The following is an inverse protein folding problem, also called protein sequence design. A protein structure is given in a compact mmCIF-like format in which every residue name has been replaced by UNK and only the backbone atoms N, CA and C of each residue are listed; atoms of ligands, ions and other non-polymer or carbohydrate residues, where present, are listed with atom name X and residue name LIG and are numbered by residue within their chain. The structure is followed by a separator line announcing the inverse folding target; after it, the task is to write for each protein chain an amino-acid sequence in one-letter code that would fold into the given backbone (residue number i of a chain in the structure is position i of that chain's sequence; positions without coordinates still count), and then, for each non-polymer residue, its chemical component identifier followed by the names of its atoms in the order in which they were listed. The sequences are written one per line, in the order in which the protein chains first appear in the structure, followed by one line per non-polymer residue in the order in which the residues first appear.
data_IF_017186102143
#
_entry.id   IF_017186102143
#
_cell.length_a   1.000
_cell.length_b   1.000
_cell.length_c   1.000
_cell.angle_alpha   90.00
_cell.angle_beta   90.00
_cell.angle_gamma   90.00
#
_symmetry.space_group_name_H-M   'P 1'
#
loop_
_entity.id
_entity.type
_entity.pdbx_description
1 polymer ?
#
# COMPACT_ATOMS: atom_id res chain seq x y z
N UNK A 1 -16.88 -0.52 -8.94
CA UNK A 1 -15.88 0.33 -9.21
C UNK A 1 -14.44 -0.82 -9.46
N UNK A 2 -13.74 0.00 -10.66
CA UNK A 2 -12.26 -0.37 -11.15
C UNK A 2 -11.56 -0.20 -10.77
N UNK A 3 -10.37 -1.00 -10.20
CA UNK A 3 -8.83 -1.11 -9.89
C UNK A 3 -7.84 -1.19 -10.47
N UNK A 4 -6.65 -0.74 -10.57
CA UNK A 4 -5.68 -1.06 -11.10
C UNK A 4 -4.55 -0.72 -10.07
N UNK A 5 -3.51 -2.19 -10.19
CA UNK A 5 -2.72 -2.25 -9.16
C UNK A 5 -1.19 -2.45 -10.37
N UNK A 6 -0.14 -1.18 -10.24
CA UNK A 6 0.80 -1.13 -11.39
C UNK A 6 1.74 -1.93 -10.38
N UNK A 7 1.75 -3.45 -10.92
CA UNK A 7 2.92 -4.28 -10.16
C UNK A 7 4.10 -3.72 -10.64
N UNK A 8 5.13 -3.03 -10.62
CA UNK A 8 6.26 -2.61 -11.58
C UNK A 8 7.60 -3.19 -10.65
N UNK A 9 8.70 -2.86 -11.57
CA UNK A 9 10.48 -2.85 -10.86
C UNK A 9 10.20 -1.43 -10.36
N UNK A 10 10.50 -1.22 -9.37
CA UNK A 10 11.66 -0.34 -8.54
C UNK A 10 13.10 -0.56 -8.85
N UNK A 11 13.77 0.16 -9.48
CA UNK A 11 14.91 0.72 -10.00
C UNK A 11 15.78 1.30 -8.43
N UNK A 12 16.64 0.57 -7.57
CA UNK A 12 17.12 1.07 -6.56
C UNK A 12 18.03 2.16 -7.18
N UNK A 13 17.52 3.35 -6.13
CA UNK A 13 18.39 4.98 -5.91
C UNK A 13 18.32 5.61 -6.93
N UNK A 14 17.32 5.29 -8.53
CA UNK A 14 16.74 6.03 -9.87
C UNK A 14 15.75 6.43 -9.80
N UNK A 15 15.65 7.64 -9.07
CA UNK A 15 14.68 8.88 -8.62
C UNK A 15 14.11 9.00 -10.10
N UNK A 16 14.39 9.88 -10.93
CA UNK A 16 13.95 9.86 -12.37
C UNK A 16 13.28 8.73 -13.16
N UNK A 17 14.30 7.74 -13.47
CA UNK A 17 13.98 6.87 -14.00
C UNK A 17 12.68 5.69 -13.42
N UNK A 18 12.73 5.84 -11.94
CA UNK A 18 10.67 5.43 -11.49
C UNK A 18 9.88 6.24 -11.83
N UNK A 19 9.97 7.78 -11.89
CA UNK A 19 9.11 8.15 -12.62
C UNK A 19 8.87 8.77 -13.61
N UNK A 20 9.66 7.80 -14.50
CA UNK A 20 9.83 8.31 -16.20
C UNK A 20 8.84 6.39 -15.78
N UNK A 21 8.99 5.63 -15.19
CA UNK A 21 8.26 3.97 -15.26
C UNK A 21 6.95 4.30 -14.94
N UNK A 22 6.58 5.42 -14.15
CA UNK A 22 4.76 5.29 -13.60
C UNK A 22 4.27 5.95 -14.54
N UNK A 23 4.89 7.19 -15.17
CA UNK A 23 4.24 8.01 -16.00
C UNK A 23 4.07 7.17 -17.33
N UNK A 24 4.98 6.57 -17.89
CA UNK A 24 4.66 5.58 -19.14
C UNK A 24 3.66 4.51 -19.14
N UNK A 25 3.68 3.64 -17.68
CA UNK A 25 2.58 3.27 -17.24
C UNK A 25 0.84 3.61 -17.16
N UNK A 26 1.17 4.70 -17.14
CA UNK A 26 -0.10 5.59 -17.10
C UNK A 26 -0.44 6.15 -18.13
N UNK A 27 0.61 6.22 -19.41
CA UNK A 27 0.07 6.37 -20.79
C UNK A 27 -0.26 5.19 -21.84
N UNK A 28 0.15 4.01 -21.23
CA UNK A 28 0.44 2.92 -22.13
C UNK A 28 -0.60 1.52 -21.55
N UNK A 29 -0.74 1.83 -20.18
CA UNK A 29 -1.64 0.77 -19.65
C UNK A 29 -2.76 1.04 -18.69
N UNK A 30 -2.91 2.46 -18.70
CA UNK A 30 -4.08 2.94 -17.91
C UNK A 30 -5.52 2.38 -18.69
N UNK A 31 -6.18 1.58 -18.08
CA UNK A 31 -7.83 1.74 -18.95
C UNK A 31 -8.77 3.14 -18.98
N UNK A 32 -9.60 3.44 -19.46
CA UNK A 32 -10.25 4.64 -19.50
C UNK A 32 -11.23 4.91 -18.02
N UNK A 33 -11.56 3.80 -17.66
CA UNK A 33 -13.16 3.40 -16.94
C UNK A 33 -12.23 3.04 -15.55
N UNK A 34 -10.69 3.38 -15.32
CA UNK A 34 -10.16 3.10 -14.05
C UNK A 34 -10.47 4.36 -13.25
N UNK A 35 -10.98 4.11 -11.60
CA UNK A 35 -11.14 4.82 -10.92
C UNK A 35 -10.19 4.80 -9.65
N UNK A 36 -9.61 4.10 -9.64
CA UNK A 36 -8.69 4.01 -8.55
C UNK A 36 -6.89 3.49 -9.27
N UNK A 37 -6.05 3.65 -9.18
CA UNK A 37 -4.70 3.17 -9.11
C UNK A 37 -4.26 2.94 -8.34
N UNK A 38 -3.21 2.13 -7.70
CA UNK A 38 -2.60 2.09 -6.40
C UNK A 38 -1.14 1.16 -7.00
N UNK A 39 0.31 1.85 -6.74
CA UNK A 39 1.45 1.93 -7.12
C UNK A 39 2.57 1.03 -5.64
N UNK A 40 3.30 0.53 -5.75
CA UNK A 40 4.03 0.03 -4.88
C UNK A 40 4.91 0.73 -3.92
N UNK A 41 5.50 0.29 -2.79
CA UNK A 41 6.02 0.74 -1.50
C UNK A 41 7.24 1.56 -2.22
N UNK A 42 7.86 2.61 -1.48
CA UNK A 42 9.43 3.00 -1.76
C UNK A 42 9.42 3.43 -3.16
N UNK A 43 8.22 3.67 -4.25
CA UNK A 43 9.01 3.79 -5.21
C UNK A 43 9.80 4.85 -5.94
N UNK A 44 9.87 6.16 -4.76
CA UNK A 44 10.67 6.81 -5.71
C UNK A 44 12.59 6.31 -5.46
N UNK A 45 13.19 5.83 -4.47
CA UNK A 45 14.38 5.10 -4.16
C UNK A 45 14.64 3.64 -4.06
N UNK A 46 13.58 2.95 -4.12
CA UNK A 46 13.65 1.75 -3.65
C UNK A 46 13.85 1.74 -2.33
N UNK A 47 15.10 0.54 -1.88
CA UNK A 47 15.44 0.29 -0.94
C UNK A 47 17.45 0.55 -0.41
N UNK A 48 17.73 1.75 -1.46
CA UNK A 48 18.77 2.36 -1.43
C UNK A 48 18.79 3.12 -0.05
N UNK A 49 18.66 2.41 1.17
CA UNK A 49 18.84 2.71 2.34
C UNK A 49 20.23 3.28 2.88
N UNK A 50 21.11 2.93 2.01
CA UNK A 50 22.43 3.88 2.56
C UNK A 50 22.82 4.86 2.07
N UNK A 51 22.38 5.48 0.74
CA UNK A 51 21.99 6.84 -0.14
C UNK A 51 20.96 7.56 0.44
N UNK A 52 19.84 6.88 1.12
CA UNK A 52 18.22 7.35 0.94
C UNK A 52 18.28 9.09 1.70
N UNK A 53 19.25 9.28 2.59
CA UNK A 53 19.53 10.53 2.93
C UNK A 53 19.62 11.71 2.05
N UNK A 54 20.62 11.50 0.95
CA UNK A 54 20.69 12.57 -0.10
C UNK A 54 19.48 12.41 -1.15
N UNK A 55 18.43 11.09 -1.44
CA UNK A 55 17.37 11.03 -2.05
C UNK A 55 16.61 10.67 -1.86
N UNK A 56 16.06 10.89 -0.80
CA UNK A 56 14.19 11.05 -0.04
C UNK A 56 13.79 12.60 -0.71
N UNK A 57 12.63 12.23 -1.16
CA UNK A 57 11.82 13.46 -1.09
C UNK A 57 11.99 14.75 -0.21
N UNK A 58 12.27 15.68 0.17
CA UNK A 58 11.81 16.59 1.19
C UNK A 58 10.00 17.18 1.25
N UNK A 59 9.34 16.38 2.60
CA UNK A 59 8.27 17.19 2.86
C UNK A 59 7.08 16.76 1.27
N UNK A 60 7.59 15.55 0.80
CA UNK A 60 6.60 15.66 -0.41
C UNK A 60 6.61 16.60 -1.87
N UNK A 61 7.58 17.37 -1.48
CA UNK A 61 7.31 18.34 -2.72
C UNK A 61 7.33 18.45 -4.05
N UNK A 62 8.46 17.05 -4.23
CA UNK A 62 8.71 16.42 -5.38
C UNK A 62 7.58 15.53 -5.94
N UNK A 63 7.31 14.47 -5.13
CA UNK A 63 6.61 13.21 -5.20
C UNK A 63 5.28 14.05 -5.07
N UNK A 64 4.58 14.30 -4.34
CA UNK A 64 3.03 14.84 -4.56
C UNK A 64 2.88 15.71 -5.33
N UNK A 65 3.53 16.62 -6.26
CA UNK A 65 2.99 17.20 -7.09
C UNK A 65 3.20 16.35 -8.50
N UNK A 66 4.05 15.21 -8.52
CA UNK A 66 4.30 14.35 -9.86
C UNK A 66 3.38 13.61 -9.59
N UNK A 67 2.80 12.78 -8.80
CA UNK A 67 1.57 11.96 -8.42
C UNK A 67 0.02 13.25 -8.55
N UNK A 68 0.39 14.43 -8.07
CA UNK A 68 -0.87 15.27 -8.20
C UNK A 68 -1.64 15.48 -9.60
N UNK A 69 -0.17 16.09 -11.05
CA UNK A 69 -0.28 15.85 -12.13
C UNK A 69 -0.64 14.49 -13.17
N UNK A 70 -0.59 13.79 -12.46
CA UNK A 70 -0.93 12.23 -13.08
C UNK A 70 -2.88 11.82 -12.77
N UNK A 71 -2.52 12.25 -11.37
CA UNK A 71 -4.18 12.26 -11.08
C UNK A 71 -5.33 13.29 -11.85
N UNK A 72 -5.05 14.32 -11.98
CA UNK A 72 -5.97 15.44 -12.96
C UNK A 72 -5.63 15.11 -14.17
N UNK A 73 -4.60 14.84 -14.78
CA UNK A 73 -4.21 14.73 -16.08
C UNK A 73 -5.29 13.48 -16.26
N UNK A 74 -5.40 12.25 -15.48
CA UNK A 74 -6.14 11.28 -16.42
C UNK A 74 -6.92 11.23 -15.35
N UNK A 75 -8.09 11.92 -14.30
CA UNK A 75 -9.07 12.09 -13.44
C UNK A 75 -9.27 10.91 -13.19
N UNK A 76 -8.03 9.83 -12.48
CA UNK A 76 -8.36 8.94 -11.52
C UNK A 76 -7.67 9.51 -10.52
N UNK A 77 -8.16 8.50 -9.22
CA UNK A 77 -7.86 8.93 -7.97
C UNK A 77 -6.40 7.81 -7.65
N UNK A 78 -5.11 7.96 -7.12
CA UNK A 78 -4.18 7.37 -7.02
C UNK A 78 -3.64 6.78 -5.41
N UNK A 79 -3.86 5.72 -5.14
CA UNK A 79 -2.90 4.86 -4.13
C UNK A 79 -1.44 5.48 -4.13
N UNK A 80 -0.72 6.10 -3.52
CA UNK A 80 0.71 6.53 -4.39
C UNK A 80 1.64 5.79 -3.86
N UNK A 81 1.21 4.29 -3.02
CA UNK A 81 2.36 3.80 -2.44
C UNK A 81 3.04 4.42 -1.55
N UNK A 82 4.10 4.21 -1.19
CA UNK A 82 4.77 4.93 -0.46
C UNK A 82 6.02 5.72 -1.06
N UNK A 83 6.84 6.36 -0.37
CA UNK A 83 7.95 7.07 -0.35
C UNK A 83 9.26 7.19 0.39
N UNK A 84 10.01 7.36 0.20
CA UNK A 84 11.72 7.80 1.28
C UNK A 84 10.86 9.68 1.30
N UNK A 85 11.07 9.71 2.44
CA UNK A 85 10.40 11.44 2.70
C UNK A 85 11.13 12.14 4.06
N UNK A 86 11.95 13.21 4.09
CA UNK A 86 12.67 13.41 4.92
C UNK A 86 11.75 15.06 5.35
N UNK A 87 11.36 14.82 6.40
CA UNK A 87 10.77 15.87 7.32
C UNK A 87 11.87 16.30 8.92
N UNK A 88 12.27 17.54 9.16
CA UNK A 88 13.83 17.83 9.75
C UNK A 88 14.39 17.35 9.60
N UNK A 89 15.06 16.41 10.43
CA UNK A 89 15.75 15.41 10.65
C UNK A 89 16.19 14.09 10.23
N UNK A 90 14.75 13.46 10.40
CA UNK A 90 14.16 12.15 9.98
C UNK A 90 14.15 12.41 9.01
N UNK A 91 14.00 10.83 8.17
CA UNK A 91 13.76 10.22 7.11
C UNK A 91 12.69 9.20 6.98
N UNK A 92 11.29 9.35 6.84
CA UNK A 92 10.21 8.17 6.75
C UNK A 92 9.84 7.49 5.67
N UNK A 93 9.50 6.23 5.90
CA UNK A 93 8.79 5.48 4.87
C UNK A 93 7.27 6.26 4.59
N UNK A 94 6.66 7.08 3.94
CA UNK A 94 5.47 7.97 4.07
C UNK A 94 4.53 7.87 2.76
N UNK A 95 3.39 6.78 3.35
CA UNK A 95 2.24 6.25 2.24
C UNK A 95 1.45 8.10 1.81
N UNK A 96 0.73 7.87 1.12
CA UNK A 96 -0.21 9.14 0.86
C UNK A 96 -0.99 8.63 -0.32
N UNK A 97 -2.46 9.09 -0.41
CA UNK A 97 -3.20 9.00 -1.50
C UNK A 97 -3.53 10.44 -1.90
N UNK A 98 -4.11 10.89 -3.56
CA UNK A 98 -4.52 11.74 -3.93
C UNK A 98 -5.41 11.29 -4.68
N UNK A 99 -6.36 12.82 -4.51
CA UNK A 99 -7.74 12.69 -5.34
C UNK A 99 -7.40 13.00 -6.66
N UNK A 100 -8.62 12.87 -7.66
CA UNK A 100 -8.20 12.69 -9.22
C UNK A 100 -8.88 14.54 -9.29
N UNK A 101 -8.72 15.32 -8.22
CA UNK A 101 -8.86 16.62 -8.27
C UNK A 101 -7.28 16.99 -7.89
N UNK A 102 -6.56 16.32 -7.76
CA UNK A 102 -5.40 16.69 -6.80
C UNK A 102 -5.23 16.92 -5.85
N UNK A 103 -6.31 16.35 -4.71
CA UNK A 103 -6.29 16.84 -3.09
C UNK A 103 -4.78 15.61 -2.47
N UNK A 104 -4.71 16.25 -1.80
CA UNK A 104 -4.11 15.31 -0.52
C UNK A 104 -4.96 14.67 0.13
N UNK A 105 -5.28 13.28 0.10
CA UNK A 105 -6.23 12.68 1.05
C UNK A 105 -6.08 11.91 1.90
N UNK A 106 -4.60 11.46 2.36
CA UNK A 106 -4.15 11.07 3.62
C UNK A 106 -2.85 11.03 3.54
N UNK A 107 -1.94 10.97 4.77
CA UNK A 107 -0.30 10.84 4.81
C UNK A 107 -0.06 10.45 5.87
N UNK A 108 0.59 8.87 5.75
CA UNK A 108 0.86 8.56 7.58
C UNK A 108 2.66 7.71 7.08
N UNK A 109 3.35 7.60 7.88
CA UNK A 109 4.32 6.72 8.33
C UNK A 109 4.10 5.52 8.63
N UNK A 110 5.11 4.42 8.04
CA UNK A 110 5.29 2.99 8.40
C UNK A 110 5.56 3.01 9.42
N UNK A 111 4.91 2.32 10.77
CA UNK A 111 5.23 2.37 11.94
C UNK A 111 6.28 1.43 12.35
N UNK A 112 6.30 -0.04 12.10
CA UNK A 112 6.98 -1.13 12.35
C UNK A 112 8.22 -1.11 11.08
N UNK A 113 9.38 -0.93 11.48
CA UNK A 113 10.41 -0.63 10.49
C UNK A 113 10.94 -2.40 10.31
N UNK A 114 11.73 -2.55 9.46
CA UNK A 114 11.76 -4.29 9.06
C UNK A 114 13.40 -4.49 9.32
N UNK A 115 13.53 -5.39 10.64
CA UNK A 115 14.58 -5.43 11.44
C UNK A 115 15.47 -6.14 10.28
N UNK A 116 15.07 -7.22 9.91
CA UNK A 116 16.09 -7.95 8.88
C UNK A 116 16.87 -6.67 7.53
N UNK A 117 16.07 -5.84 7.61
CA UNK A 117 16.71 -4.87 6.20
C UNK A 117 17.06 -3.54 6.80
N UNK A 118 17.43 -3.84 8.42
CA UNK A 118 18.54 -2.63 9.03
C UNK A 118 17.90 -1.38 8.31
N UNK A 119 16.66 -1.64 8.71
CA UNK A 119 15.43 -0.05 8.36
C UNK A 119 15.75 1.21 9.41
N UNK A 120 16.14 0.40 10.38
CA UNK A 120 15.62 1.17 11.91
C UNK A 120 17.41 2.54 12.06
N UNK A 121 18.38 1.84 11.12
CA UNK A 121 19.63 2.63 11.21
C UNK A 121 19.28 3.86 10.51
N UNK A 122 18.48 3.96 9.41
CA UNK A 122 17.89 4.79 8.11
C UNK A 122 16.67 5.55 8.40
N UNK A 123 15.97 4.72 8.58
CA UNK A 123 14.12 5.44 8.62
C UNK A 123 14.28 5.38 10.05
N UNK A 124 13.25 6.56 10.27
CA UNK A 124 12.13 6.65 11.60
C UNK A 124 10.97 5.74 11.47
N UNK A 125 10.68 5.35 12.33
CA UNK A 125 9.01 4.51 12.77
C UNK A 125 7.99 5.81 12.69
N UNK A 126 6.68 5.32 12.08
CA UNK A 126 5.65 6.29 12.57
C UNK A 126 5.29 6.28 13.58
N UNK A 127 4.48 7.14 14.66
CA UNK A 127 4.09 7.03 15.64
C UNK A 127 2.00 7.37 15.60
N UNK A 128 1.54 7.23 14.69
CA UNK A 128 0.47 7.37 14.48
C UNK A 128 -0.08 5.84 13.53
N UNK A 129 -0.89 5.22 14.22
CA UNK A 129 -1.72 4.53 13.61
C UNK A 129 -2.60 4.95 11.88
N UNK A 130 -2.74 4.40 11.46
CA UNK A 130 -3.33 4.51 9.96
C UNK A 130 -5.17 4.87 10.31
N UNK A 131 -5.09 6.37 9.54
CA UNK A 131 -6.54 7.04 9.90
C UNK A 131 -7.22 5.92 8.77
N UNK A 132 -8.62 6.58 8.64
CA UNK A 132 -9.57 6.50 7.45
C UNK A 132 -9.86 7.85 7.04
N UNK A 133 -9.73 8.04 5.67
CA UNK A 133 -9.70 8.52 4.75
C UNK A 133 -11.06 8.20 3.72
N UNK A 134 -11.51 9.16 2.54
CA UNK A 134 -12.85 9.41 1.41
C UNK A 134 -11.93 9.15 0.68
N UNK A 135 -12.43 8.37 -0.73
CA UNK A 135 -11.91 8.68 -1.64
C UNK A 135 -13.22 7.55 -2.75
N UNK A 136 -13.76 8.55 -3.69
CA UNK A 136 -14.71 8.18 -4.82
C UNK A 136 -15.79 7.51 -3.12
N UNK A 137 -16.32 8.58 -2.22
CA UNK A 137 -17.64 7.62 -1.19
C UNK A 137 -17.43 6.77 -0.69
N UNK A 138 -15.83 6.26 -0.85
CA UNK A 138 -15.52 5.01 0.00
C UNK A 138 -14.50 5.39 1.35
N UNK A 139 -14.74 4.61 2.21
CA UNK A 139 -14.04 4.80 3.42
C UNK A 139 -12.67 3.75 2.79
N UNK A 140 -11.75 4.30 3.36
CA UNK A 140 -10.23 3.47 2.62
C UNK A 140 -9.30 3.99 3.87
N UNK A 141 -8.24 3.02 3.83
CA UNK A 141 -7.42 3.27 4.71
C UNK A 141 -5.93 2.57 4.05
N UNK A 142 -4.83 3.12 3.96
CA UNK A 142 -3.74 2.75 3.89
C UNK A 142 -2.43 2.24 4.36
N UNK A 143 -1.72 0.99 4.43
CA UNK A 143 -1.34 0.35 5.57
C UNK A 143 0.25 0.01 4.37
N UNK A 144 1.26 0.07 4.66
CA UNK A 144 3.04 -0.10 4.26
C UNK A 144 3.24 -1.78 4.67
N UNK A 145 3.60 -2.36 3.63
CA UNK A 145 4.87 -3.21 3.85
C UNK A 145 4.29 -4.49 5.23
N UNK A 146 5.41 -4.37 5.92
CA UNK A 146 6.02 -4.97 7.09
C UNK A 146 4.58 -4.68 7.99
N UNK A 147 3.87 -3.68 8.07
CA UNK A 147 2.99 -3.09 8.92
C UNK A 147 1.97 -4.45 8.82
N UNK A 148 1.66 -5.25 7.46
CA UNK A 148 1.19 -6.59 7.19
C UNK A 148 0.84 -7.71 8.66
N UNK A 149 1.99 -8.04 9.28
CA UNK A 149 1.95 -8.80 10.45
C UNK A 149 1.88 -8.25 11.55
N UNK A 150 0.86 -6.80 11.70
CA UNK A 150 0.40 -6.58 13.43
C UNK A 150 -0.93 -6.37 12.63
N UNK A 151 -2.36 -7.12 13.31
CA UNK A 151 -3.19 -7.03 12.87
C UNK A 151 -4.09 -5.84 13.33
N UNK A 152 -3.12 -5.60 14.45
CA UNK A 152 -3.67 -4.11 15.26
C UNK A 152 -3.73 -3.17 14.34
N UNK A 153 -2.58 -3.09 13.35
CA UNK A 153 -2.69 -1.84 12.34
C UNK A 153 -4.23 -1.70 10.94
N UNK A 154 -4.82 -3.20 10.81
CA UNK A 154 -5.50 -3.32 10.19
C UNK A 154 -7.25 -3.28 10.94
N UNK A 155 -6.60 -3.53 12.20
CA UNK A 155 -8.38 -3.98 12.95
C UNK A 155 -8.63 -2.55 13.21
N UNK A 156 -7.69 -1.46 13.78
CA UNK A 156 -8.51 0.37 13.87
C UNK A 156 -8.92 0.74 13.00
N UNK A 157 -8.32 1.28 11.45
CA UNK A 157 -9.64 1.48 10.78
C UNK A 157 -10.39 0.95 9.66
N UNK A 158 -10.25 -0.47 9.93
CA UNK A 158 -11.82 -1.11 9.92
C UNK A 158 -12.91 -0.87 10.72
N UNK A 159 -12.64 -1.01 12.16
CA UNK A 159 -13.57 -0.57 13.43
C UNK A 159 -13.77 0.97 13.02
N UNK A 160 -13.23 1.87 12.52
CA UNK A 160 -13.39 3.08 12.12
C UNK A 160 -14.64 3.27 11.00
N UNK A 161 -14.62 2.05 10.44
CA UNK A 161 -15.82 1.95 9.30
C UNK A 161 -15.04 1.93 8.18
N UNK A 162 -13.68 2.02 7.67
CA UNK A 162 -12.72 1.37 6.34
C UNK A 162 -13.41 0.69 5.43
N UNK A 163 -14.04 0.29 4.33
CA UNK A 163 -14.49 -0.96 3.72
C UNK A 163 -13.86 -1.11 2.84
N UNK A 164 -12.49 -0.59 2.63
CA UNK A 164 -11.37 -1.11 1.75
C UNK A 164 -10.00 -0.87 2.48
N UNK A 165 -9.15 -1.48 2.10
CA UNK A 165 -8.12 -1.60 3.38
C UNK A 165 -6.72 -1.80 1.66
N UNK A 166 -5.98 -0.48 1.99
CA UNK A 166 -4.74 -0.66 0.47
C UNK A 166 -3.44 -1.40 1.37
N UNK A 167 -3.17 -2.08 1.15
CA UNK A 167 -1.32 -2.52 0.89
C UNK A 167 -0.77 -2.03 0.25
N UNK A 168 0.72 -1.52 0.30
CA UNK A 168 1.64 -1.01 -0.73
C UNK A 168 2.80 -1.92 -0.15
N UNK A 169 3.74 -2.62 -0.65
CA UNK A 169 4.83 -3.82 -0.54
C UNK A 169 6.08 -3.43 -1.64
N UNK A 170 7.31 -3.90 -0.89
CA UNK A 170 8.31 -4.65 -1.56
C UNK A 170 8.31 -5.85 -0.94
N UNK A 171 7.50 -7.05 -0.75
CA UNK A 171 7.67 -8.09 -0.19
C UNK A 171 8.51 -8.96 -1.17
N UNK A 172 8.99 -10.62 -0.26
CA UNK A 172 9.77 -11.08 -1.01
C UNK A 172 9.35 -12.09 -1.61
N UNK A 173 10.01 -12.80 -2.35
CA UNK A 173 9.73 -14.27 -2.78
C UNK A 173 9.40 -15.19 -1.53
N UNK A 174 10.50 -14.78 -0.54
CA UNK A 174 11.31 -15.74 0.21
C UNK A 174 9.78 -16.04 1.00
N UNK A 175 8.55 -15.29 1.49
CA UNK A 175 7.65 -15.05 2.27
C UNK A 175 6.24 -14.63 1.53
N UNK A 176 6.07 -15.78 0.35
CA UNK A 176 5.07 -15.16 -0.36
C UNK A 176 3.86 -16.12 -0.03
N UNK A 177 3.83 -16.27 1.10
CA UNK A 177 3.18 -17.68 1.88
C UNK A 177 2.62 -16.59 2.68
N UNK A 178 3.22 -16.08 3.50
CA UNK A 178 2.98 -15.38 4.89
C UNK A 178 2.12 -13.79 4.12
N UNK A 179 2.48 -13.26 2.54
CA UNK A 179 1.71 -12.52 2.36
C UNK A 179 0.25 -12.37 1.41
N UNK A 180 0.14 -13.74 0.98
CA UNK A 180 -1.40 -14.22 0.61
C UNK A 180 -2.38 -14.54 1.76
N UNK A 181 -1.64 -15.35 2.87
CA UNK A 181 -1.97 -15.74 3.89
C UNK A 181 -2.77 -14.82 4.94
N UNK A 182 -1.94 -13.71 5.64
CA UNK A 182 -2.21 -12.58 6.13
C UNK A 182 -3.34 -11.83 5.14
N UNK A 183 -2.91 -11.41 3.90
CA UNK A 183 -3.75 -10.31 3.40
C UNK A 183 -5.57 -10.80 3.15
N UNK A 184 -5.33 -12.40 3.13
CA UNK A 184 -7.06 -13.09 3.05
C UNK A 184 -7.16 -13.38 4.90
N UNK A 185 -6.24 -13.08 5.55
CA UNK A 185 -6.56 -12.75 7.40
C UNK A 185 -7.03 -11.48 7.49
N UNK A 186 -6.79 -10.46 7.26
CA UNK A 186 -7.05 -9.08 7.32
C UNK A 186 -8.63 -9.11 6.51
N UNK A 187 -8.80 -9.26 5.44
CA UNK A 187 -9.83 -9.34 4.44
C UNK A 187 -10.70 -10.03 5.19
N UNK A 188 -10.95 -11.30 5.60
CA UNK A 188 -11.53 -12.15 6.29
C UNK A 188 -12.01 -11.18 7.66
N UNK A 189 -11.19 -10.99 8.69
CA UNK A 189 -11.25 -11.21 10.07
C UNK A 189 -11.70 -9.62 10.19
N UNK A 190 -11.65 -8.67 8.79
CA UNK A 190 -12.47 -7.13 9.31
C UNK A 190 -13.66 -7.35 8.25
N UNK A 191 -13.95 -8.15 7.61
CA UNK A 191 -14.91 -7.92 6.55
C UNK A 191 -14.82 -6.98 5.74
N UNK A 192 -13.67 -6.77 5.51
CA UNK A 192 -13.29 -5.45 4.30
C UNK A 192 -12.92 -5.97 2.88
N UNK A 193 -12.50 -5.21 1.67
CA UNK A 193 -11.77 -5.52 0.99
C UNK A 193 -10.48 -5.09 1.04
N UNK A 194 -9.34 -6.12 0.69
CA UNK A 194 -8.14 -6.04 0.59
C UNK A 194 -7.33 -5.49 -0.52
N UNK A 195 -7.01 -4.72 -0.93
CA UNK A 195 -6.24 -4.69 -2.66
C UNK A 195 -4.84 -3.98 -1.95
N UNK A 196 -3.64 -5.07 -2.39
CA UNK A 196 -2.51 -5.20 -2.19
C UNK A 196 -1.53 -5.20 -3.09
N UNK A 197 -0.75 -3.94 -3.55
CA UNK A 197 0.05 -3.66 -4.50
C UNK A 197 1.30 -4.24 -4.01
N UNK A 198 2.24 -4.79 -4.88
CA UNK A 198 4.03 -5.15 -4.45
C UNK A 198 4.55 -5.11 -5.60
N UNK A 199 5.94 -4.64 -5.57
CA UNK A 199 6.70 -4.77 -6.02
C UNK A 199 7.62 -6.11 -6.77
N UNK A 200 7.82 -6.09 -8.49
CA UNK A 200 8.93 -6.69 -8.64
C UNK A 200 10.41 -6.81 -8.85
N UNK A 201 10.92 -7.45 -9.47
CA UNK A 201 12.53 -7.20 -9.75
C UNK A 201 13.45 -8.14 -8.77
N UNK A 202 14.82 -7.72 -8.94
CA UNK A 202 15.66 -8.17 -7.87
C UNK A 202 16.22 -7.35 -6.76
N UNK A 203 16.11 -8.19 -5.36
CA UNK A 203 15.94 -7.37 -4.26
C UNK A 203 18.19 -7.37 -4.43
N UNK A 204 18.24 -6.12 -4.04
CA UNK A 204 19.99 -5.78 -4.32
C UNK A 204 20.72 -5.45 -2.60
N UNK A 205 19.84 -5.65 -1.42
CA UNK A 205 20.04 -5.56 -0.35
C UNK A 205 21.16 -6.54 -0.08
N UNK A 206 22.41 -6.72 0.40
CA UNK A 206 23.35 -7.95 1.32
C UNK A 206 23.50 -9.03 1.38
N UNK A 207 22.03 -8.55 2.65
CA UNK A 207 22.05 -9.78 3.45
C UNK A 207 20.67 -10.50 2.80
N UNK A 208 20.21 -10.09 1.61
CA UNK A 208 19.05 -10.68 0.85
C UNK A 208 19.31 -10.80 -0.83
N UNK A 209 20.90 -11.14 -1.21
CA UNK A 209 21.69 -11.79 -2.36
C UNK A 209 20.80 -12.88 -3.26
N UNK A 210 20.07 -12.92 -4.35
CA UNK A 210 19.50 -13.06 -4.35
C UNK A 210 17.99 -13.88 -4.46
N UNK A 211 17.29 -13.20 -3.43
CA UNK A 211 16.18 -12.70 -3.32
C UNK A 211 15.32 -12.04 -4.29
N UNK A 212 14.04 -12.10 -4.75
CA UNK A 212 13.48 -11.57 -5.36
C UNK A 212 12.27 -10.96 -5.21
N UNK A 213 11.88 -9.19 -5.46
CA UNK A 213 10.39 -8.99 -4.89
C UNK A 213 9.20 -10.42 -5.51
N UNK A 214 8.46 -10.20 -5.02
CA UNK A 214 6.99 -11.40 -5.30
C UNK A 214 6.93 -11.22 -6.38
N UNK A 215 6.19 -9.95 -6.60
CA UNK A 215 4.81 -9.47 -7.39
C UNK A 215 3.39 -9.94 -6.70
N UNK A 216 3.02 -10.84 -7.03
CA UNK A 216 1.42 -11.31 -6.43
C UNK A 216 0.91 -10.26 -5.73
N UNK A 217 0.92 -9.01 -6.57
CA UNK A 217 -0.51 -7.94 -6.67
C UNK A 217 -1.62 -8.71 -6.35
N UNK A 218 -2.69 -8.71 -5.22
CA UNK A 218 -3.99 -8.82 -5.47
C UNK A 218 -5.16 -8.21 -4.53
N UNK A 219 -6.25 -8.66 -5.04
CA UNK A 219 -7.38 -8.27 -4.91
C UNK A 219 -7.97 -9.35 -4.14
N UNK A 220 -8.90 -8.87 -3.07
CA UNK A 220 -8.95 -9.80 -2.09
C UNK A 220 -10.54 -9.31 -1.61
N UNK A 221 -11.62 -10.29 -1.71
CA UNK A 221 -13.14 -10.03 -1.21
C UNK A 221 -13.56 -10.14 0.36
N UNK A 222 -14.40 -9.54 1.27
CA UNK A 222 -14.90 -10.01 2.55
C UNK A 222 -14.47 -10.64 3.03
N UNK A 223 -14.96 -11.85 2.10
CA UNK A 223 -15.27 -12.76 2.73
C UNK A 223 -13.68 -14.22 2.11
N UNK A 224 -12.38 -13.48 2.05
CA UNK A 224 -11.23 -13.78 1.62
C UNK A 224 -11.05 -14.47 -0.10
N UNK A 225 -12.21 -14.92 -0.57
CA UNK A 225 -12.20 -15.18 -2.12
C UNK A 225 -11.14 -13.78 -2.54
N UNK A 226 -10.08 -14.43 -3.31
CA UNK A 226 -9.00 -13.82 -4.52
C UNK A 226 -9.86 -14.00 -5.82
N UNK A 227 -10.46 -11.96 -5.86
CA UNK A 227 -10.87 -11.77 -7.30
C UNK A 227 -9.56 -11.84 -8.41
N UNK A 228 -8.59 -11.13 -8.02
CA UNK A 228 -7.27 -11.14 -9.11
C UNK A 228 -6.36 -11.30 -8.29
N UNK A 229 -5.29 -12.11 -8.87
CA UNK A 229 -3.88 -12.29 -8.53
C UNK A 229 -3.12 -11.87 -9.43
N UNK A 230 -1.88 -10.84 -9.29
CA UNK A 230 -0.81 -11.20 -10.62
C UNK A 230 0.21 -12.48 -10.52
N UNK A 231 1.40 -12.34 -11.38
CA UNK A 231 2.38 -13.52 -11.45
C UNK A 231 3.47 -12.96 -10.40
N UNK A 232 4.69 -12.92 -10.89
CA UNK A 232 5.52 -12.66 -10.44
C UNK A 232 6.77 -11.88 -11.02
N UNK A 233 6.33 -11.08 -11.87
CA UNK A 233 6.55 -10.53 -13.50
C UNK A 233 5.97 -8.86 -13.31
N UNK A 234 6.41 -7.72 -14.08
CA UNK A 234 5.54 -6.71 -14.41
C UNK A 234 4.50 -6.32 -14.91
N UNK A 235 2.91 -6.42 -14.45
CA UNK A 235 2.34 -6.43 -15.08
C UNK A 235 1.16 -5.68 -14.50
N UNK A 236 0.35 -5.23 -15.09
CA UNK A 236 -0.82 -4.38 -14.59
C UNK A 236 -2.22 -5.17 -13.88
N UNK A 237 -2.73 -5.29 -12.70
CA UNK A 237 -3.68 -6.20 -12.28
C UNK A 237 -4.46 -5.43 -12.38
N UNK A 238 -6.04 -5.78 -12.88
CA UNK A 238 -7.02 -4.95 -13.54
C UNK A 238 -8.65 -5.86 -12.72
N UNK A 239 -9.34 -4.96 -11.54
CA UNK A 239 -10.15 -5.82 -10.82
C UNK A 239 -11.59 -4.71 -10.97
N UNK A 240 -12.99 -5.67 -10.39
CA UNK A 240 -14.13 -4.98 -9.83
C UNK A 240 -14.17 -5.71 -8.83
N UNK A 241 -14.51 -4.13 -7.86
CA UNK A 241 -14.95 -4.33 -6.49
C UNK A 241 -16.37 -3.66 -5.99
N UNK A 242 -17.34 -4.72 -5.75
CA UNK A 242 -18.61 -4.23 -5.35
C UNK A 242 -18.79 -3.70 -3.69
N UNK A 243 -19.04 -2.77 -3.36
CA UNK A 243 -19.08 -2.34 -1.59
C UNK A 243 -20.07 -2.73 -1.48
N UNK A 244 -21.36 -3.41 -1.66
CA UNK A 244 -22.54 -3.92 -1.37
C UNK A 244 -22.09 -5.45 -0.52
N UNK A 245 -20.82 -6.38 -1.07
CA UNK A 245 -20.15 -7.06 -0.18
C UNK A 245 -19.61 -7.19 1.14
N UNK A 246 -19.10 -5.76 1.25
CA UNK A 246 -18.81 -5.55 2.65
C UNK A 246 -20.08 -5.00 3.52
N UNK A 247 -20.85 -4.49 3.23
CA UNK A 247 -22.29 -4.78 3.75
C UNK A 247 -22.48 -5.71 4.12
N UNK A 248 -22.87 -6.61 3.13
CA UNK A 248 -23.38 -8.41 3.26
C UNK A 248 -22.82 -9.11 4.46
N UNK A 249 -21.25 -8.87 4.04
CA UNK A 249 -20.62 -10.05 5.29
C UNK A 249 -20.67 -9.10 6.74
N UNK A 250 -20.69 -7.81 6.62
CA UNK A 250 -20.98 -6.88 8.48
C UNK A 250 -22.05 -7.22 8.74
N UNK A 251 -22.98 -7.56 7.38
CA UNK A 251 -24.20 -7.90 8.65
C UNK A 251 -24.53 -9.42 8.95
N UNK A 252 -24.08 -10.04 7.96
CA UNK A 252 -23.85 -11.55 7.87
C UNK A 252 -22.51 -12.23 9.42
N UNK A 253 -22.01 -11.37 9.36
CA UNK A 253 -20.56 -11.44 10.44
C UNK A 253 -20.43 -10.46 11.15
N UNK A 254 -21.28 -10.41 11.94
CA UNK A 254 -21.15 -8.91 12.78
C UNK A 254 -20.05 -8.46 13.60
N UNK A 255 -18.78 -8.60 13.35
CA UNK A 255 -17.56 -8.93 14.20
C UNK A 255 -16.86 -7.54 15.39
N UNK A 256 -17.40 -6.36 14.43
CA UNK A 256 -17.19 -5.41 15.57
C UNK A 256 -18.64 -4.88 16.75
N UNK A 257 -19.58 -5.62 16.30
CA UNK A 257 -20.99 -5.62 17.12
C UNK A 257 -20.66 -6.40 18.56
N UNK A 258 -19.74 -7.07 17.99
CA UNK A 258 -20.18 -8.72 19.00
C UNK A 258 -18.16 -8.85 19.41
N UNK A 259 -17.17 -7.56 19.79
CA UNK A 259 -16.08 -6.97 20.30
C UNK A 259 -16.59 -7.07 21.32
N UNK A 260 -15.83 -7.75 22.70
CA UNK A 260 -15.68 -7.75 23.95
C UNK A 260 -14.27 -6.68 24.48
N UNK A 261 -14.29 -5.95 24.29
CA UNK A 261 -12.80 -4.36 24.86
C UNK A 261 -13.34 -4.68 26.19
N UNK A 262 -13.87 -4.40 27.15
CA UNK A 262 -14.20 -4.73 28.61
C UNK A 262 -13.19 -6.32 29.04
N UNK A 263 -13.26 -7.09 28.21
CA UNK A 263 -12.01 -8.58 28.33
C UNK A 263 -11.02 -8.41 27.84
N UNK A 264 -10.94 -7.61 26.72
CA UNK A 264 -9.49 -7.83 25.97
C UNK A 264 -8.23 -6.68 26.41
N UNK A 265 -8.83 -5.51 27.01
CA UNK A 265 -7.93 -4.72 28.06
C UNK A 265 -6.88 -5.11 28.34
N UNK A 266 -6.79 -6.79 29.48
CA UNK A 266 -6.23 -7.10 30.11
C UNK A 266 -5.11 -8.44 29.41
N UNK A 267 -5.67 -8.49 28.04
CA UNK A 267 -4.67 -9.41 27.20
C UNK A 267 -3.32 -8.40 26.34
N UNK A 268 -2.06 -8.87 27.07
CA UNK A 268 -1.04 -8.04 26.72
C UNK A 268 -0.09 -8.70 26.15
#
# INVERSE_FOLDING_TARGET
MKVQLFQMEIVEGEVKQNESRIKSLFEEKLNIDTEIVVIPEMWNTGYDLKNVAEKADIDLKRTFPFIQSLATKYQVNIIAGSVSNKRHNNIYNTAFAVSKTGELLYQKDKIHLVPMLDEHHYLTGGDEVPDVFEINDIKASQIICYDLRFPEITRYPASQGANVIFYVAQWTTKNIDHWRTLLKARAIENGVYVIACNSVGNVNHKNHAGNTYAGHSIVIDPNGNIIEEGRDQEEIITAEIHLQKVTEQQKNIPIFKNLRPDVYKHAK
#
